data_IF_793973380445
#
_entry.id   IF_793973380445
#
_cell.length_a   1.000
_cell.length_b   1.000
_cell.length_c   1.000
_cell.angle_alpha   90.00
_cell.angle_beta   90.00
_cell.angle_gamma   90.00
#
_symmetry.space_group_name_H-M   'P 1'
#
loop_
_entity.id
_entity.type
_entity.pdbx_description
1 polymer ?
#
# COMPACT_ATOMS: atom_id res chain seq x y z
N UNK A 1 -6.40 -1.25 5.37
CA UNK A 1 -7.38 -1.16 4.51
C UNK A 1 -7.82 -2.63 3.83
N UNK A 2 -8.86 -2.15 2.70
CA UNK A 2 -9.73 -3.02 2.36
C UNK A 2 -9.82 -2.15 0.59
N UNK A 3 -8.80 -2.81 -0.40
CA UNK A 3 -9.09 -2.43 -1.18
C UNK A 3 -8.78 -3.35 -2.86
N UNK A 4 -9.82 -3.95 -2.81
CA UNK A 4 -10.52 -4.56 -3.70
C UNK A 4 -10.37 -4.02 -5.49
N UNK A 5 -9.72 -4.34 -6.54
CA UNK A 5 -9.31 -3.94 -7.75
C UNK A 5 -10.83 -3.31 -8.46
N UNK A 6 -10.73 -1.83 -9.35
CA UNK A 6 -11.73 -1.34 -9.05
C UNK A 6 -12.13 -1.96 -11.03
N UNK A 7 -11.13 -2.76 -11.72
CA UNK A 7 -10.96 -2.58 -13.22
C UNK A 7 -11.51 -3.83 -13.60
N UNK A 8 -11.98 -4.59 -12.33
CA UNK A 8 -12.52 -6.23 -12.48
C UNK A 8 -13.94 -6.12 -13.05
N UNK A 9 -14.45 -4.47 -12.69
CA UNK A 9 -15.76 -4.67 -13.75
C UNK A 9 -15.59 -4.97 -15.79
N UNK A 10 -15.21 -6.16 -15.73
CA UNK A 10 -15.23 -6.47 -17.00
C UNK A 10 -16.07 -6.35 -18.24
N UNK A 11 -16.94 -5.61 -17.86
CA UNK A 11 -18.44 -5.28 -18.45
C UNK A 11 -18.92 -3.96 -18.95
N UNK A 12 -17.61 -3.03 -18.40
CA UNK A 12 -17.72 -1.70 -18.96
C UNK A 12 -17.00 -1.20 -20.18
N UNK A 13 -17.59 -1.55 -21.47
CA UNK A 13 -17.79 -0.88 -22.98
C UNK A 13 -16.16 -0.14 -23.06
N UNK A 14 -16.56 0.72 -22.00
CA UNK A 14 -15.50 2.19 -22.38
C UNK A 14 -14.01 1.54 -21.40
N UNK A 15 -14.21 0.65 -20.62
CA UNK A 15 -12.86 -0.09 -20.35
C UNK A 15 -12.39 -0.27 -21.54
N UNK A 16 -13.04 -1.13 -22.06
CA UNK A 16 -12.42 -2.34 -22.82
C UNK A 16 -11.57 -1.28 -24.43
N UNK A 17 -12.57 0.20 -24.32
CA UNK A 17 -12.13 0.87 -25.30
C UNK A 17 -11.32 1.41 -25.19
N UNK A 18 -10.34 1.63 -23.93
CA UNK A 18 -9.64 2.13 -23.52
C UNK A 18 -8.33 1.00 -23.99
N UNK A 19 -8.49 0.27 -22.95
CA UNK A 19 -7.69 -0.90 -23.05
C UNK A 19 -7.01 -1.42 -24.45
N UNK A 20 -8.10 -1.76 -25.82
CA UNK A 20 -7.60 -1.53 -26.98
C UNK A 20 -6.82 -0.72 -27.41
N UNK A 21 -6.96 0.24 -26.92
CA UNK A 21 -5.99 1.58 -27.65
C UNK A 21 -4.81 1.38 -27.34
N UNK A 22 -4.51 1.18 -25.78
CA UNK A 22 -2.81 0.09 -25.33
C UNK A 22 -2.17 -1.03 -26.19
N UNK A 23 -3.00 -2.06 -26.07
CA UNK A 23 -3.06 -2.92 -27.37
C UNK A 23 -2.68 -2.90 -28.29
N UNK A 24 -3.62 -1.64 -29.14
CA UNK A 24 -2.88 -1.28 -30.58
C UNK A 24 -1.35 -0.57 -30.32
N UNK A 25 -1.05 0.04 -29.69
CA UNK A 25 0.45 0.51 -29.39
C UNK A 25 1.26 -0.19 -29.21
N UNK A 26 0.88 -1.76 -28.97
CA UNK A 26 1.98 -2.75 -28.81
C UNK A 26 2.18 -2.91 -27.39
N UNK A 27 1.43 -2.23 -26.79
CA UNK A 27 1.60 -2.49 -24.86
C UNK A 27 1.10 -4.12 -24.54
N UNK A 28 1.53 -4.40 -23.00
CA UNK A 28 1.47 -5.81 -23.03
C UNK A 28 -0.06 -5.64 -21.70
N UNK A 29 -0.62 -6.12 -21.94
CA UNK A 29 -1.64 -6.16 -21.11
C UNK A 29 -2.13 -7.01 -20.30
N UNK A 30 -1.90 -7.34 -19.05
CA UNK A 30 -2.25 -8.40 -18.26
C UNK A 30 -3.61 -8.83 -18.48
N UNK A 31 -3.51 -10.51 -18.23
CA UNK A 31 -4.94 -11.01 -18.59
C UNK A 31 -5.50 -10.53 -19.55
N UNK A 32 -5.13 -10.44 -20.86
CA UNK A 32 -5.73 -9.38 -21.78
C UNK A 32 -6.71 -10.33 -22.74
N UNK A 33 -5.74 -11.41 -22.91
CA UNK A 33 -7.39 -12.61 -23.47
C UNK A 33 -8.55 -13.29 -23.02
N UNK A 34 -8.63 -12.81 -21.49
CA UNK A 34 -9.56 -12.88 -20.52
C UNK A 34 -10.45 -11.29 -20.99
N UNK A 35 -9.97 -10.50 -20.38
CA UNK A 35 -10.70 -9.00 -20.41
C UNK A 35 -11.62 -9.06 -21.46
N UNK A 36 -10.62 -9.24 -22.85
CA UNK A 36 -10.89 -8.65 -24.12
C UNK A 36 -12.74 -9.77 -24.26
N UNK A 37 -12.61 -11.14 -23.92
CA UNK A 37 -14.09 -11.44 -23.89
C UNK A 37 -15.14 -11.26 -23.53
N UNK A 38 -16.49 -11.30 -24.47
CA UNK A 38 -17.53 -10.58 -24.29
C UNK A 38 -18.05 -11.29 -23.30
N UNK A 39 -18.64 -10.54 -21.70
CA UNK A 39 -19.12 -11.09 -20.98
C UNK A 39 -20.30 -11.92 -21.23
N UNK A 40 -20.40 -13.37 -21.28
CA UNK A 40 -21.72 -14.21 -21.45
C UNK A 40 -22.97 -13.82 -20.13
N UNK A 41 -22.77 -13.01 -19.51
CA UNK A 41 -23.87 -12.50 -18.82
C UNK A 41 -23.94 -11.12 -18.77
N UNK A 42 -25.49 -10.88 -18.92
CA UNK A 42 -25.76 -9.64 -18.95
C UNK A 42 -25.44 -8.76 -17.57
N UNK A 43 -24.42 -8.57 -17.71
CA UNK A 43 -24.24 -6.41 -17.15
C UNK A 43 -24.90 -6.68 -15.71
N UNK A 44 -24.18 -7.47 -14.76
CA UNK A 44 -24.09 -7.47 -13.06
C UNK A 44 -22.85 -6.84 -12.92
N UNK A 45 -23.04 -5.38 -12.87
CA UNK A 45 -23.07 -4.54 -11.82
C UNK A 45 -22.07 -4.61 -10.64
N UNK A 46 -20.97 -5.14 -10.09
CA UNK A 46 -20.30 -5.00 -8.89
C UNK A 46 -20.24 -3.84 -8.25
N UNK A 47 -20.97 -4.01 -7.37
CA UNK A 47 -20.86 -2.92 -5.92
C UNK A 47 -19.41 -2.82 -5.52
N UNK A 48 -18.57 -2.03 -5.49
CA UNK A 48 -17.24 -1.87 -5.32
C UNK A 48 -17.19 -1.83 -3.77
N UNK A 49 -18.29 -0.87 -3.50
CA UNK A 49 -18.47 -0.76 -1.77
C UNK A 49 -18.92 -2.37 -0.82
N UNK A 50 -19.09 -3.46 -1.59
CA UNK A 50 -19.69 -4.44 -1.21
C UNK A 50 -18.65 -4.84 -0.35
N UNK A 51 -17.34 -5.20 -0.60
CA UNK A 51 -15.46 -6.07 -0.24
C UNK A 51 -16.16 -5.06 1.32
N UNK A 52 -15.85 -3.55 1.26
CA UNK A 52 -15.41 -2.73 2.48
C UNK A 52 -16.59 -3.19 3.36
N UNK A 53 -18.15 -3.20 3.06
CA UNK A 53 -19.25 -3.01 4.04
C UNK A 53 -19.16 -4.65 4.69
N UNK A 54 -18.47 -5.59 3.70
CA UNK A 54 -18.40 -7.42 4.45
C UNK A 54 -17.46 -7.33 5.26
N UNK A 55 -16.20 -6.62 4.98
CA UNK A 55 -15.19 -6.46 6.00
C UNK A 55 -15.31 -5.82 7.17
N UNK A 56 -16.20 -4.37 7.07
CA UNK A 56 -16.72 -3.51 8.43
C UNK A 56 -17.61 -4.76 9.52
N UNK A 57 -18.38 -5.00 8.78
CA UNK A 57 -19.50 -6.35 9.35
C UNK A 57 -18.78 -7.27 10.16
N UNK A 58 -17.38 -8.20 9.37
CA UNK A 58 -16.64 -9.48 9.87
C UNK A 58 -15.99 -8.44 10.89
N UNK A 59 -15.12 -7.78 11.16
CA UNK A 59 -14.20 -6.97 11.42
C UNK A 59 -14.68 -6.45 13.18
N UNK A 60 -15.77 -5.92 13.39
CA UNK A 60 -16.91 -5.45 14.09
C UNK A 60 -16.44 -6.81 15.92
N UNK A 61 -16.43 -7.97 15.55
CA UNK A 61 -16.36 -8.77 16.72
C UNK A 61 -14.93 -8.96 16.92
N UNK A 62 -14.29 -8.56 16.59
CA UNK A 62 -12.72 -8.58 16.44
C UNK A 62 -12.35 -6.94 17.16
N UNK A 63 -13.30 -6.07 17.09
CA UNK A 63 -12.77 -4.34 17.33
C UNK A 63 -11.81 -4.23 16.05
N UNK A 64 -11.73 -4.76 15.12
CA UNK A 64 -10.93 -4.20 13.84
C UNK A 64 -11.28 -3.20 13.27
N UNK A 65 -10.28 -2.00 13.18
CA UNK A 65 -10.58 -0.69 12.16
C UNK A 65 -10.46 -0.87 10.93
N UNK A 66 -11.80 -0.46 9.96
CA UNK A 66 -11.50 -0.61 8.46
C UNK A 66 -11.28 0.42 7.73
N UNK A 67 -10.34 0.71 7.25
CA UNK A 67 -9.96 1.81 6.30
C UNK A 67 -10.68 1.18 5.29
N UNK A 68 -11.74 2.04 5.07
CA UNK A 68 -12.62 2.06 3.35
C UNK A 68 -11.53 2.29 2.18
N UNK A 69 -11.42 1.67 1.10
CA UNK A 69 -10.08 1.81 -0.19
C UNK A 69 -10.83 0.73 -1.06
N UNK A 70 -10.44 1.32 -2.42
CA UNK A 70 -10.10 0.77 -3.44
C UNK A 70 -8.50 1.10 -4.38
N UNK A 71 -8.32 -0.19 -5.06
CA UNK A 71 -7.19 -0.26 -5.38
C UNK A 71 -7.29 0.30 -7.54
N UNK A 72 -6.88 1.24 -7.78
CA UNK A 72 -7.01 1.45 -9.23
C UNK A 72 -5.71 0.65 -9.68
N UNK A 73 -6.23 0.01 -10.17
CA UNK A 73 -5.29 -0.87 -11.02
C UNK A 73 -5.23 -0.76 -12.53
N UNK A 74 -4.11 -0.65 -13.19
CA UNK A 74 -4.07 0.20 -14.30
C UNK A 74 -3.06 -0.99 -15.51
N UNK A 75 -3.68 -1.44 -16.72
CA UNK A 75 -2.55 -1.69 -17.81
C UNK A 75 -2.55 -1.03 -18.53
N UNK A 76 -1.46 -0.66 -19.35
CA UNK A 76 -0.42 -1.63 -18.97
C UNK A 76 0.53 -1.44 -18.03
N UNK A 77 1.33 -1.83 -17.07
CA UNK A 77 2.13 -1.81 -16.12
C UNK A 77 3.14 -0.71 -16.20
N UNK A 78 2.99 0.29 -16.90
CA UNK A 78 3.97 1.66 -16.79
C UNK A 78 2.64 2.48 -16.51
N UNK A 79 1.64 2.58 -16.01
CA UNK A 79 0.37 3.15 -15.79
C UNK A 79 0.56 2.71 -14.02
N UNK A 80 0.85 1.97 -13.46
CA UNK A 80 0.92 0.91 -12.06
C UNK A 80 -0.65 1.05 -11.66
N UNK A 81 -0.28 0.71 -10.15
CA UNK A 81 -1.34 0.32 -9.43
C UNK A 81 -1.70 1.28 -8.53
N UNK A 82 -2.80 1.61 -7.80
CA UNK A 82 -2.73 2.70 -6.58
C UNK A 82 -3.98 2.95 -6.14
N UNK A 83 -3.78 2.81 -4.24
CA UNK A 83 -4.96 2.51 -3.36
C UNK A 83 -5.12 4.02 -3.23
N UNK A 84 -6.36 3.79 -3.57
CA UNK A 84 -7.35 5.08 -2.82
C UNK A 84 -8.21 4.54 -1.44
N UNK A 85 -7.21 5.30 -0.40
CA UNK A 85 -7.55 4.89 0.82
C UNK A 85 -8.78 6.06 1.59
N UNK A 86 -9.72 5.60 3.22
CA UNK A 86 -10.30 6.56 3.10
C UNK A 86 -11.56 7.01 2.67
N UNK A 87 -12.13 6.19 1.44
CA UNK A 87 -12.83 6.14 0.38
C UNK A 87 -14.39 6.50 0.98
N UNK A 88 -15.07 7.36 -0.16
CA UNK A 88 -16.85 7.71 1.10
C UNK A 88 -17.66 6.62 -0.20
N UNK A 89 -17.31 6.44 -1.41
CA UNK A 89 -18.10 5.63 -2.66
C UNK A 89 -17.15 5.05 -3.73
N UNK A 90 -16.51 3.73 -3.36
CA UNK A 90 -15.48 3.17 -4.79
C UNK A 90 -16.12 3.39 -6.40
N UNK A 91 -17.36 3.25 -6.14
CA UNK A 91 -18.15 3.25 -7.53
C UNK A 91 -18.16 4.53 -8.12
N UNK A 92 -17.93 5.81 -7.77
CA UNK A 92 -18.08 6.85 -8.47
C UNK A 92 -16.68 7.33 -8.54
N UNK A 93 -15.46 6.74 -8.24
CA UNK A 93 -13.64 6.79 -8.44
C UNK A 93 -13.95 6.38 -10.38
N UNK A 94 -14.02 5.04 -10.40
CA UNK A 94 -14.04 4.51 -11.73
C UNK A 94 -14.49 5.63 -12.48
N UNK A 95 -12.82 5.45 -13.83
CA UNK A 95 -13.21 6.12 -15.12
C UNK A 95 -11.98 5.92 -15.53
N UNK A 96 -12.35 5.26 -17.46
CA UNK A 96 -11.08 4.85 -18.00
C UNK A 96 -9.83 6.08 -17.90
N UNK A 97 -10.25 6.55 -17.87
CA UNK A 97 -8.89 7.69 -17.78
C UNK A 97 -8.17 7.66 -16.41
N UNK A 98 -7.30 7.47 -15.98
CA UNK A 98 -6.70 6.94 -15.12
C UNK A 98 -6.56 8.11 -13.71
N UNK A 99 -5.95 9.29 -14.55
CA UNK A 99 -5.96 10.24 -14.02
C UNK A 99 -7.24 10.90 -13.40
N UNK A 100 -8.27 10.87 -14.51
CA UNK A 100 -9.39 11.04 -13.71
C UNK A 100 -9.79 10.17 -12.67
N UNK A 101 -9.20 8.82 -12.45
CA UNK A 101 -9.73 8.26 -11.42
C UNK A 101 -9.21 8.62 -10.31
N UNK A 102 -8.48 9.31 -10.11
CA UNK A 102 -7.05 9.93 -9.09
C UNK A 102 -8.24 11.20 -8.45
N UNK A 103 -8.34 11.55 -9.56
CA UNK A 103 -8.96 13.36 -9.29
C UNK A 103 -10.21 13.15 -8.69
N UNK A 104 -11.54 11.53 -8.91
CA UNK A 104 -12.77 11.50 -8.38
C UNK A 104 -12.24 10.96 -6.80
N UNK A 105 -11.20 10.14 -6.84
CA UNK A 105 -10.91 9.86 -5.39
C UNK A 105 -10.44 11.10 -4.36
N UNK A 106 -9.52 11.75 -4.93
CA UNK A 106 -9.59 12.69 -4.26
C UNK A 106 -10.19 14.20 -3.98
N UNK A 107 -11.22 13.96 -5.09
CA UNK A 107 -12.88 14.84 -4.60
C UNK A 107 -13.29 14.16 -3.79
N UNK A 108 -13.40 12.97 -2.93
CA UNK A 108 -14.20 12.53 -2.30
C UNK A 108 -13.15 12.59 -0.80
N UNK A 109 -11.86 13.39 -0.90
CA UNK A 109 -11.03 13.25 0.20
C UNK A 109 -9.89 12.23 0.52
N UNK A 110 -10.11 11.21 -0.65
CA UNK A 110 -9.25 9.80 -0.11
C UNK A 110 -7.57 10.45 -0.74
N UNK A 111 -6.92 9.72 0.11
CA UNK A 111 -5.52 9.71 0.12
C UNK A 111 -5.05 8.37 -0.90
N UNK A 112 -4.09 8.91 -2.08
CA UNK A 112 -3.68 7.90 -3.28
C UNK A 112 -2.56 7.80 -2.90
N UNK A 113 -2.20 6.22 -3.25
CA UNK A 113 -0.80 5.66 -2.67
C UNK A 113 -0.59 5.12 -4.07
N UNK A 114 0.57 5.65 -4.25
CA UNK A 114 1.35 3.95 -5.32
C UNK A 114 1.85 3.27 -4.84
N UNK A 115 1.00 1.97 -5.34
CA UNK A 115 1.79 0.55 -4.83
C UNK A 115 2.72 -0.20 -5.23
N UNK A 116 3.61 -1.15 -5.15
CA UNK A 116 4.86 -1.89 -5.93
C UNK A 116 5.01 -1.26 -6.86
N UNK A 117 6.17 0.11 -6.94
CA UNK A 117 6.35 0.52 -7.85
C UNK A 117 7.43 0.16 -9.14
N UNK A 118 7.77 -0.87 -8.55
CA UNK A 118 9.00 -1.89 -9.02
C UNK A 118 8.41 -3.15 -9.74
N UNK A 119 7.19 -3.34 -9.42
CA UNK A 119 6.59 -5.17 -9.94
C UNK A 119 6.52 -4.78 -11.52
N UNK A 120 6.95 -5.88 -11.51
CA UNK A 120 7.06 -6.31 -13.51
C UNK A 120 7.77 -5.74 -13.87
N UNK A 121 8.79 -4.58 -13.85
CA UNK A 121 9.74 -3.71 -14.47
C UNK A 121 10.74 -4.10 -14.29
N UNK A 122 12.21 -3.71 -15.28
CA UNK A 122 13.30 -3.72 -14.93
C UNK A 122 13.90 -2.71 -14.16
N UNK A 123 13.18 -1.75 -13.82
CA UNK A 123 13.45 -0.88 -13.58
C UNK A 123 12.15 0.40 -12.64
N UNK A 124 13.11 0.72 -11.62
CA UNK A 124 12.12 1.52 -10.69
C UNK A 124 12.00 3.22 -11.01
N UNK A 125 12.40 3.59 -12.00
CA UNK A 125 12.57 4.88 -12.60
C UNK A 125 10.63 5.17 -12.98
N UNK A 126 10.79 6.32 -12.82
CA UNK A 126 9.18 7.05 -13.02
C UNK A 126 8.86 6.85 -14.15
N UNK A 127 7.70 6.24 -14.90
CA UNK A 127 6.87 6.59 -16.00
C UNK A 127 6.57 7.85 -16.45
N UNK A 128 6.61 7.94 -17.82
CA UNK A 128 5.71 9.43 -18.37
C UNK A 128 4.58 10.00 -17.04
N UNK A 129 3.73 8.69 -17.36
CA UNK A 129 2.23 8.94 -16.22
C UNK A 129 2.40 8.84 -14.93
N UNK A 130 3.55 8.01 -14.32
CA UNK A 130 3.85 8.60 -12.52
C UNK A 130 4.32 10.17 -12.77
N UNK A 131 5.24 10.45 -13.74
CA UNK A 131 5.86 11.74 -13.52
C UNK A 131 4.56 12.83 -13.07
N UNK A 132 3.77 12.67 -14.41
CA UNK A 132 2.57 13.56 -14.61
C UNK A 132 1.34 13.29 -13.20
N UNK A 133 1.25 11.95 -12.97
CA UNK A 133 0.43 11.91 -11.49
C UNK A 133 1.14 12.63 -10.37
N UNK A 134 1.99 12.34 -10.02
CA UNK A 134 3.39 13.35 -8.90
C UNK A 134 2.85 14.90 -9.29
N UNK A 135 3.37 15.12 -10.13
CA UNK A 135 3.35 16.60 -10.64
C UNK A 135 2.40 17.08 -10.27
N UNK A 136 1.00 16.83 -10.92
CA UNK A 136 -0.60 17.38 -10.44
C UNK A 136 -0.91 16.86 -8.97
N UNK A 137 -0.37 16.75 -8.12
CA UNK A 137 -0.01 16.41 -6.11
C UNK A 137 -1.26 15.42 -6.56
N UNK A 138 -1.70 14.42 -7.34
CA UNK A 138 -2.62 13.13 -6.80
C UNK A 138 -2.10 12.25 -6.13
N UNK A 139 -0.87 11.97 -5.85
CA UNK A 139 -0.27 10.60 -5.10
C UNK A 139 -0.02 11.60 -4.02
N UNK A 140 -0.25 10.95 -2.67
CA UNK A 140 0.02 11.20 -1.48
C UNK A 140 0.89 10.49 -0.33
N UNK A 141 0.97 9.26 -1.24
CA UNK A 141 1.70 7.84 -0.65
C UNK A 141 2.76 7.41 -1.32
N UNK A 142 3.67 6.55 -1.17
CA UNK A 142 4.34 5.77 -2.08
C UNK A 142 4.78 4.41 -0.92
N UNK A 143 4.36 2.78 -1.70
CA UNK A 143 4.66 1.60 -1.01
C UNK A 143 6.09 1.22 -1.16
N UNK A 144 7.02 1.23 -0.02
CA UNK A 144 8.50 0.95 -0.08
C UNK A 144 8.82 -0.56 0.03
N UNK A 145 7.43 -1.36 0.63
CA UNK A 145 7.66 -2.74 0.85
C UNK A 145 5.95 -3.55 0.49
N UNK A 146 6.40 -4.24 -0.20
CA UNK A 146 5.42 -5.29 -0.85
C UNK A 146 5.58 -6.69 -0.97
N UNK A 147 4.96 -7.55 -0.18
CA UNK A 147 4.90 -8.77 -0.08
C UNK A 147 6.20 -9.08 -0.03
N UNK A 148 7.61 -10.24 -0.90
CA UNK A 148 8.43 -10.27 -0.47
C UNK A 148 9.51 -8.95 -1.43
N UNK A 149 8.96 -8.27 -2.24
CA UNK A 149 9.52 -6.92 -2.34
C UNK A 149 10.11 -5.91 -1.63
N UNK A 150 11.36 -5.06 -1.36
CA UNK A 150 11.24 -3.96 -1.02
C UNK A 150 11.86 -2.83 -2.28
N UNK A 151 11.49 -1.69 -2.55
CA UNK A 151 12.45 -0.51 -3.57
C UNK A 151 12.41 0.25 -2.67
N UNK A 152 13.95 0.43 -2.43
CA UNK A 152 15.08 1.33 -1.62
C UNK A 152 14.39 2.83 -2.44
N UNK A 153 14.49 3.07 -3.84
CA UNK A 153 14.56 4.13 -4.44
C UNK A 153 13.02 4.77 -3.86
N UNK A 154 11.92 4.05 -3.98
CA UNK A 154 11.12 4.87 -3.38
C UNK A 154 11.25 5.79 -1.97
N UNK A 155 11.78 5.12 -1.08
CA UNK A 155 12.40 5.74 0.20
C UNK A 155 12.71 7.63 -0.62
N UNK A 156 13.63 7.64 -1.22
CA UNK A 156 14.53 8.90 -2.08
C UNK A 156 12.85 9.67 -2.31
N UNK A 157 12.38 9.00 -3.26
CA UNK A 157 11.26 9.48 -4.20
C UNK A 157 10.09 10.37 -2.77
N UNK A 158 9.92 9.16 -2.04
CA UNK A 158 8.99 9.75 -1.00
C UNK A 158 9.40 10.96 -0.14
N UNK A 159 10.41 10.90 0.00
CA UNK A 159 11.32 12.12 0.87
C UNK A 159 11.33 13.42 0.30
N UNK A 160 11.97 13.08 -0.86
CA UNK A 160 11.99 14.36 -2.07
C UNK A 160 10.29 15.07 -2.45
N UNK A 161 9.05 14.13 -2.98
CA UNK A 161 7.78 14.63 -2.94
C UNK A 161 7.08 15.07 -1.82
N UNK A 162 7.56 14.39 -0.75
CA UNK A 162 7.10 15.06 0.85
C UNK A 162 5.49 13.56 0.83
N UNK A 163 5.71 12.52 0.58
CA UNK A 163 4.89 11.40 0.60
C UNK A 163 4.96 10.49 1.67
N UNK A 164 3.94 9.88 2.10
CA UNK A 164 3.48 8.77 3.22
C UNK A 164 3.94 7.69 2.70
N UNK A 165 4.91 6.50 3.88
CA UNK A 165 5.56 5.54 3.32
C UNK A 165 4.86 4.37 3.91
N UNK A 166 4.69 3.73 3.10
CA UNK A 166 3.89 2.06 3.76
C UNK A 166 4.54 0.55 2.97
N UNK A 167 3.98 -0.62 4.18
CA UNK A 167 4.11 -2.04 3.44
C UNK A 167 3.42 -2.20 3.70
N UNK A 168 2.53 -3.16 2.32
CA UNK A 168 1.17 -3.74 2.63
C UNK A 168 1.25 -5.16 2.12
N UNK A 169 0.20 -6.12 2.04
CA UNK A 169 0.55 -7.84 1.76
C UNK A 169 0.78 -7.90 0.46
N UNK A 170 -0.41 -7.08 0.13
CA UNK A 170 -1.21 -7.29 -1.59
C UNK A 170 -1.69 -8.61 -1.65
N UNK A 171 -2.62 -9.60 -0.64
CA UNK A 171 -2.72 -10.70 -0.28
C UNK A 171 -4.10 -10.77 -1.19
N UNK A 172 -4.22 -11.99 -1.53
CA UNK A 172 -5.29 -12.31 -2.59
C UNK A 172 -6.04 -13.64 -2.16
N UNK A 173 -5.58 -13.88 -1.09
CA UNK A 173 -6.66 -15.51 -0.14
C UNK A 173 -6.32 -15.00 0.91
N UNK A 174 -5.99 -15.88 1.81
CA UNK A 174 -6.05 -15.61 3.43
C UNK A 174 -4.66 -15.62 3.68
N UNK A 175 -4.30 -14.96 4.69
CA UNK A 175 -2.82 -14.52 4.97
C UNK A 175 -1.73 -15.99 5.28
N UNK A 176 -2.72 -16.79 5.77
CA UNK A 176 -1.88 -18.15 6.18
C UNK A 176 -1.50 -18.93 5.07
N UNK A 177 -2.28 -18.14 3.51
CA UNK A 177 -1.83 -19.01 2.27
C UNK A 177 -0.58 -18.31 1.32
N UNK A 178 -0.39 -17.06 2.00
CA UNK A 178 0.77 -16.31 1.16
C UNK A 178 1.82 -16.46 2.09
N UNK A 179 1.78 -15.94 3.01
CA UNK A 179 2.25 -15.71 4.45
C UNK A 179 3.21 -16.97 5.28
N UNK A 180 2.07 -17.74 5.13
CA UNK A 180 2.24 -19.52 5.90
C UNK A 180 2.55 -19.44 7.58
N UNK A 181 3.48 -19.96 7.65
CA UNK A 181 3.67 -19.83 9.32
C UNK A 181 5.11 -19.39 9.73
N UNK A 182 5.03 -17.80 9.17
CA UNK A 182 6.63 -17.20 9.28
C UNK A 182 6.57 -16.68 10.35
N UNK A 183 7.49 -16.59 10.83
CA UNK A 183 8.05 -16.86 12.83
C UNK A 183 8.04 -14.70 12.90
N UNK A 184 8.36 -14.26 11.58
CA UNK A 184 9.23 -12.81 11.83
C UNK A 184 7.94 -11.97 11.18
N UNK A 185 6.24 -12.16 10.74
CA UNK A 185 5.51 -11.48 10.24
C UNK A 185 5.43 -10.98 9.30
N UNK A 186 4.07 -10.72 8.81
CA UNK A 186 3.68 -10.06 7.33
C UNK A 186 4.16 -8.46 7.21
N UNK A 187 3.93 -7.92 6.28
CA UNK A 187 4.24 -6.82 5.88
C UNK A 187 2.82 -5.63 6.40
N UNK A 188 3.58 -4.57 7.03
CA UNK A 188 2.46 -3.96 8.38
C UNK A 188 2.83 -2.41 7.66
N UNK A 189 2.19 -1.66 7.51
CA UNK A 189 2.06 -0.31 7.84
C UNK A 189 1.87 0.34 9.15
N UNK A 190 3.00 0.51 10.05
CA UNK A 190 2.87 1.01 11.38
C UNK A 190 2.37 2.93 11.44
N UNK A 191 1.43 2.99 11.55
CA UNK A 191 0.54 4.39 12.24
C UNK A 191 0.58 4.53 13.21
N UNK A 192 1.37 5.85 14.03
CA UNK A 192 1.59 6.43 14.78
C UNK A 192 0.52 7.28 14.91
N UNK A 193 -0.59 6.79 15.62
CA UNK A 193 -1.61 7.84 15.37
C UNK A 193 -2.38 7.64 17.26
N UNK A 194 -2.75 8.84 17.46
CA UNK A 194 -2.94 9.26 18.91
C UNK A 194 -4.45 8.01 19.49
N UNK A 195 -4.98 7.93 18.79
CA UNK A 195 -6.53 7.03 19.01
C UNK A 195 -6.33 5.98 17.92
N UNK A 196 -6.85 4.96 18.33
CA UNK A 196 -7.70 3.98 16.91
C UNK A 196 -9.22 4.70 16.52
N UNK A 197 -8.92 5.22 15.42
CA UNK A 197 -10.23 5.63 14.98
C UNK A 197 -9.67 6.08 13.93
N UNK A 198 -10.45 6.32 12.65
CA UNK A 198 -10.46 6.64 11.57
C UNK A 198 -9.55 8.10 11.18
N UNK A 199 -10.03 8.74 11.58
CA UNK A 199 -9.73 10.13 11.68
C UNK A 199 -8.46 10.54 12.27
N UNK A 200 -7.83 9.87 13.43
CA UNK A 200 -6.85 9.89 14.00
C UNK A 200 -5.99 8.91 13.34
N UNK A 201 -6.22 7.94 12.57
CA UNK A 201 -5.56 7.03 11.29
C UNK A 201 -4.98 7.97 10.14
N UNK A 202 -6.16 8.91 9.78
CA UNK A 202 -5.73 9.72 8.26
C UNK A 202 -5.40 10.22 9.27
N UNK A 203 -5.27 11.55 10.17
CA UNK A 203 -4.36 12.56 10.61
C UNK A 203 -2.72 12.44 10.75
N UNK A 204 -2.80 10.69 11.38
CA UNK A 204 -1.28 10.46 11.09
C UNK A 204 -0.66 10.40 9.81
N UNK A 205 -1.42 9.49 8.94
CA UNK A 205 -0.86 9.32 7.59
C UNK A 205 -0.51 10.84 7.03
N UNK A 206 -1.29 11.44 6.89
CA UNK A 206 -1.39 13.10 6.44
C UNK A 206 0.08 13.54 7.06
N UNK A 207 0.05 13.61 8.17
CA UNK A 207 1.29 13.79 8.79
C UNK A 207 2.63 13.27 8.64
N UNK A 208 2.24 12.14 7.97
CA UNK A 208 3.81 10.75 7.49
C UNK A 208 4.23 10.34 8.38
N UNK A 209 3.51 9.97 9.75
CA UNK A 209 3.87 9.06 10.75
C UNK A 209 3.69 7.49 10.75
N UNK A 210 4.18 7.28 9.58
CA UNK A 210 3.86 5.75 9.41
C UNK A 210 5.40 5.18 9.19
N UNK A 211 5.71 3.87 9.54
CA UNK A 211 6.81 3.28 9.27
C UNK A 211 6.52 1.80 8.24
N UNK A 212 6.94 1.65 7.31
CA UNK A 212 7.16 0.00 6.79
C UNK A 212 7.33 -0.69 7.47
N UNK A 213 7.04 -1.84 7.33
CA UNK A 213 7.48 -3.09 8.35
C UNK A 213 7.47 -4.44 7.95
N UNK A 214 8.34 -5.44 7.60
CA UNK A 214 8.35 -6.30 7.01
C UNK A 214 9.42 -7.46 7.30
N UNK A 215 9.10 -8.38 7.65
CA UNK A 215 9.99 -9.70 7.97
C UNK A 215 10.87 -8.99 9.20
N UNK A 216 10.79 -8.59 9.84
CA UNK A 216 11.52 -7.91 10.77
C UNK A 216 12.18 -6.84 10.92
N UNK A 217 11.98 -6.38 9.65
CA UNK A 217 12.90 -4.90 9.12
C UNK A 217 11.62 -4.01 9.41
N UNK A 218 12.33 -2.45 9.34
CA UNK A 218 11.60 -1.29 9.78
C UNK A 218 12.18 -0.50 8.71
N UNK A 219 11.45 0.28 7.89
CA UNK A 219 11.94 1.42 6.67
C UNK A 219 11.04 2.32 6.94
N UNK A 220 11.51 3.79 7.00
CA UNK A 220 11.10 4.62 6.67
C UNK A 220 11.68 6.21 6.97
N UNK A 221 11.35 7.34 7.35
CA UNK A 221 11.39 8.38 7.88
C UNK A 221 12.42 8.50 8.67
N UNK A 222 13.57 8.76 8.90
CA UNK A 222 15.23 8.47 9.78
C UNK A 222 14.87 9.07 10.88
N UNK A 223 14.04 9.93 11.32
CA UNK A 223 13.81 11.06 12.75
C UNK A 223 12.83 9.84 13.12
N UNK A 224 11.79 9.19 12.06
CA UNK A 224 10.76 8.66 12.57
C UNK A 224 11.27 7.16 13.35
N UNK A 225 12.15 6.63 12.37
CA UNK A 225 12.65 5.52 12.75
C UNK A 225 13.29 5.66 14.09
N UNK A 226 14.56 6.36 14.49
CA UNK A 226 15.39 6.65 16.05
C UNK A 226 14.45 6.81 17.27
N UNK A 227 13.27 8.11 17.06
CA UNK A 227 12.20 8.27 17.98
C UNK A 227 11.62 6.74 17.95
N UNK A 228 10.85 5.71 16.92
CA UNK A 228 10.42 4.38 17.45
C UNK A 228 11.69 3.48 18.00
N UNK A 229 12.73 3.38 17.69
CA UNK A 229 13.87 2.61 18.32
C UNK A 229 14.04 2.86 19.48
N UNK A 230 14.36 4.65 20.42
CA UNK A 230 14.20 4.56 21.48
C UNK A 230 13.22 4.37 22.04
N UNK A 231 12.07 4.47 21.86
CA UNK A 231 10.49 3.93 22.77
C UNK A 231 10.75 2.55 22.39
N UNK A 232 10.95 1.59 21.45
CA UNK A 232 10.94 0.09 21.47
C UNK A 232 12.00 -0.39 22.22
N UNK A 233 12.66 0.30 21.73
CA UNK A 233 14.21 -0.88 22.79
C UNK A 233 14.95 -0.49 23.87
N UNK A 234 15.08 -1.12 25.14
CA UNK A 234 15.82 -0.92 25.72
C UNK A 234 17.38 -1.35 25.85
N UNK A 235 18.30 -0.76 25.89
CA UNK A 235 19.86 -1.51 26.21
C UNK A 235 20.43 -0.68 27.32
N UNK A 236 20.86 -2.05 28.15
CA UNK A 236 21.37 -1.55 29.25
C UNK A 236 22.64 -2.28 29.72
N UNK A 237 23.88 -1.34 30.12
CA UNK A 237 25.01 -2.29 30.17
C UNK A 237 24.97 -3.74 31.40
N UNK A 238 25.44 -4.98 30.90
CA UNK A 238 25.37 -5.71 32.70
C UNK A 238 26.75 -6.37 32.87
N UNK A 239 27.37 -5.84 32.27
CA UNK A 239 29.35 -6.31 32.63
C UNK A 239 29.82 -5.44 32.38
N UNK A 240 31.42 -5.02 32.95
CA UNK A 240 32.45 -4.63 31.84
C UNK A 240 33.69 -5.66 32.48
N UNK A 241 34.53 -6.21 31.36
CA UNK A 241 35.63 -7.07 31.57
C UNK A 241 36.62 -5.79 32.21
N UNK A 242 38.04 -6.65 32.01
CA UNK A 242 39.13 -6.17 33.10
C UNK A 242 39.84 -5.47 31.73
N UNK A 243 39.04 -5.97 30.27
CA UNK A 243 39.51 -4.65 29.52
C UNK A 243 38.50 -3.57 28.77
N UNK A 244 38.14 -3.47 29.91
CA UNK A 244 36.87 -2.69 29.66
C UNK A 244 35.64 -2.89 27.93
N UNK A 245 35.75 -4.22 27.75
CA UNK A 245 34.83 -4.31 27.13
C UNK A 245 33.25 -4.63 27.76
N UNK A 246 32.19 -4.19 27.30
CA UNK A 246 31.07 -3.81 27.64
C UNK A 246 29.84 -5.50 26.95
N UNK A 247 29.36 -5.75 28.44
CA UNK A 247 27.99 -6.76 27.59
C UNK A 247 26.99 -5.84 27.75
N UNK A 248 25.94 -5.91 26.98
CA UNK A 248 24.59 -5.51 26.84
C UNK A 248 23.61 -6.46 26.72
N UNK A 249 22.38 -6.11 27.49
CA UNK A 249 21.53 -6.41 27.37
C UNK A 249 20.58 -5.46 26.44
N UNK A 250 19.72 -6.24 25.37
CA UNK A 250 19.33 -5.34 24.22
C UNK A 250 17.72 -5.93 24.69
N UNK A 251 16.03 -5.13 25.01
CA UNK A 251 15.18 -5.89 25.40
C UNK A 251 14.35 -4.98 24.07
N UNK A 252 13.39 -6.23 23.23
CA UNK A 252 12.42 -5.34 22.92
C UNK A 252 11.49 -5.58 23.27
N UNK A 253 10.55 -4.25 23.99
CA UNK A 253 9.15 -3.75 24.46
C UNK A 253 8.10 -4.00 23.74
N UNK A 254 8.19 -4.17 22.13
CA UNK A 254 7.12 -4.38 21.63
C UNK A 254 6.70 -5.51 21.27
N UNK A 255 5.96 -5.96 20.74
CA UNK A 255 4.90 -7.22 20.28
C UNK A 255 5.93 -7.61 19.00
N UNK A 256 6.24 -6.55 18.43
CA UNK A 256 6.44 -6.85 16.67
C UNK A 256 8.37 -7.61 16.87
N UNK A 257 8.43 -8.68 16.18
CA UNK A 257 9.78 -9.33 16.07
C UNK A 257 10.92 -7.86 15.29
N UNK A 258 11.56 -8.19 15.91
CA UNK A 258 12.92 -6.80 15.43
C UNK A 258 14.05 -7.54 15.19
N UNK A 259 14.55 -7.34 14.10
CA UNK A 259 16.07 -8.23 13.66
C UNK A 259 16.84 -6.97 13.89
N UNK A 260 18.12 -7.38 14.72
CA UNK A 260 18.92 -6.41 14.90
C UNK A 260 20.76 -7.02 14.35
N UNK A 261 21.25 -5.75 13.70
CA UNK A 261 22.40 -6.35 13.54
C UNK A 261 23.89 -5.42 14.39
N UNK A 262 24.31 -5.80 14.53
CA UNK A 262 25.60 -5.17 15.49
C UNK A 262 26.62 -5.87 14.53
#
# INVERSE_FOLDING_TARGET
AVTEHIEYRRQETKMLEYLEDYAKKGEEIDNWEIIRKPATEKGIRVDLNYAVKLSEKAAAQYGLLIIPGTEITREPVAIGHYNALFTTDNNAIYDPDPLQSFRNAKAQGALVQHNHPGWRRTSVNMTEFEVKAYEEGLIDGIEIMNGGDFYPVAIERATELGLFMSANTDIHGTTAMDYGNVEVGRNMTLIFAKEKTLPAMREAIEAHRTLAYAFGNIAGDEQLLKDFFLAAVKINVIARDSKNVATYSVTNTTSLPLAFRV
#
